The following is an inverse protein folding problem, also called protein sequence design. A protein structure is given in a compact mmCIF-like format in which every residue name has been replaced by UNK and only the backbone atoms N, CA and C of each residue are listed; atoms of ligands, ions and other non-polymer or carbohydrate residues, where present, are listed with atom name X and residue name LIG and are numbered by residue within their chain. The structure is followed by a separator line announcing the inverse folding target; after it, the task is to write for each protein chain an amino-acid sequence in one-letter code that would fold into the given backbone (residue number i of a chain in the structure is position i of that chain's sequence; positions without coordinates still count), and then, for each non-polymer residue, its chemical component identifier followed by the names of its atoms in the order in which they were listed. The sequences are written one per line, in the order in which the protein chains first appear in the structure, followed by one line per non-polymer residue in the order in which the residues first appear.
data_IF_042163423889
#
_entry.id   IF_042163423889
#
_cell.length_a   1.000
_cell.length_b   1.000
_cell.length_c   1.000
_cell.angle_alpha   90.00
_cell.angle_beta   90.00
_cell.angle_gamma   90.00
#
_symmetry.space_group_name_H-M   'P 1'
#
loop_
_entity.id
_entity.type
_entity.pdbx_description
1 polymer ?
#
# COMPACT_ATOMS: atom_id res chain seq x y z
N UNK A 1 -27.92 -8.20 -6.59
CA UNK A 1 -27.31 -6.87 -6.01
C UNK A 1 -26.55 -6.41 -6.88
N UNK A 2 -25.92 -5.47 -7.84
CA UNK A 2 -24.59 -5.17 -8.54
C UNK A 2 -23.69 -4.58 -7.48
N UNK A 3 -22.87 -5.51 -7.01
CA UNK A 3 -21.38 -4.50 -6.50
C UNK A 3 -21.27 -3.25 -7.69
N UNK A 4 -21.54 -2.15 -6.55
CA UNK A 4 -20.28 -0.95 -7.49
C UNK A 4 -19.06 -1.24 -7.69
N UNK A 5 -18.57 -0.80 -8.82
CA UNK A 5 -17.18 -1.21 -8.99
C UNK A 5 -16.61 0.08 -8.22
N UNK A 6 -15.79 -0.68 -7.22
CA UNK A 6 -15.25 0.46 -6.08
C UNK A 6 -13.66 0.55 -6.35
N UNK A 7 -13.43 1.89 -6.22
CA UNK A 7 -12.18 2.29 -6.35
C UNK A 7 -11.90 2.29 -4.73
N UNK A 8 -10.42 1.74 -4.13
CA UNK A 8 -10.02 2.16 -2.74
C UNK A 8 -8.16 2.15 -2.96
N UNK A 9 -7.78 2.80 -1.74
CA UNK A 9 -6.53 3.10 -1.73
C UNK A 9 -6.18 2.70 0.32
N UNK A 10 -5.28 1.63 -0.22
CA UNK A 10 -4.94 0.84 1.48
C UNK A 10 -3.72 1.00 2.00
N UNK A 11 -3.51 2.21 3.34
CA UNK A 11 -2.27 2.52 3.88
C UNK A 11 -2.15 1.50 4.71
N UNK A 12 -0.71 0.74 4.89
CA UNK A 12 -0.45 -0.33 5.33
C UNK A 12 0.86 -0.07 5.96
N UNK A 13 0.99 -0.73 7.18
CA UNK A 13 2.29 -0.40 8.19
C UNK A 13 2.90 -2.01 8.40
N UNK A 14 4.10 -2.31 8.80
CA UNK A 14 4.47 -4.11 8.49
C UNK A 14 5.61 -4.41 8.69
N UNK A 15 6.33 -5.94 8.82
CA UNK A 15 7.79 -5.64 8.29
C UNK A 15 8.17 -6.52 7.51
N UNK A 16 7.39 -6.75 6.30
CA UNK A 16 7.51 -7.08 4.94
C UNK A 16 6.94 -6.45 4.02
N UNK A 17 7.69 -5.94 2.90
CA UNK A 17 7.21 -5.18 1.69
C UNK A 17 5.57 -5.51 1.41
N UNK A 18 5.00 -4.79 1.18
CA UNK A 18 3.42 -5.14 0.74
C UNK A 18 2.93 -5.39 -0.17
N UNK A 19 4.01 -5.56 -0.83
CA UNK A 19 3.72 -6.21 -2.32
C UNK A 19 3.42 -8.01 -2.21
N UNK A 20 3.55 -8.79 -1.12
CA UNK A 20 3.66 -10.19 -0.80
C UNK A 20 2.22 -10.63 -0.39
N UNK A 21 2.08 -9.73 0.28
CA UNK A 21 0.20 -10.01 0.61
C UNK A 21 0.49 -11.65 1.29
N UNK A 22 1.46 -11.54 2.42
CA UNK A 22 1.16 -12.63 3.49
C UNK A 22 -0.18 -12.74 4.58
N UNK A 23 -0.13 -14.10 4.61
CA UNK A 23 -1.22 -14.28 5.30
C UNK A 23 -1.71 -13.38 6.22
N UNK A 24 -2.63 -12.63 6.52
CA UNK A 24 -3.21 -11.69 7.55
C UNK A 24 -1.87 -10.23 7.33
N UNK A 25 -2.29 -10.16 6.09
CA UNK A 25 -1.57 -8.94 5.68
C UNK A 25 -2.36 -7.69 5.60
N UNK A 26 -4.15 -8.15 5.83
CA UNK A 26 -5.28 -7.11 6.11
C UNK A 26 -4.87 -6.67 7.60
N UNK A 27 -4.17 -7.30 8.31
CA UNK A 27 -4.16 -6.52 9.95
C UNK A 27 -2.87 -5.36 9.73
N UNK A 28 -2.59 -5.23 8.78
CA UNK A 28 -1.17 -4.00 8.27
C UNK A 28 -2.11 -2.79 8.12
N UNK A 29 -3.08 -3.43 7.70
CA UNK A 29 -4.25 -1.39 7.14
C UNK A 29 -4.12 -0.93 8.09
N UNK A 30 -3.47 0.62 8.17
CA UNK A 30 -3.82 1.34 8.99
C UNK A 30 -5.08 2.17 8.67
N UNK A 31 -5.12 2.45 7.62
CA UNK A 31 -6.44 3.76 6.68
C UNK A 31 -6.65 2.91 5.66
N UNK A 32 -8.25 3.12 4.96
CA UNK A 32 -8.69 2.86 3.79
C UNK A 32 -9.40 4.20 3.32
N UNK A 33 -9.07 4.20 2.67
CA UNK A 33 -10.11 5.89 1.81
C UNK A 33 -10.44 4.88 0.58
N UNK A 34 -12.04 5.28 0.41
CA UNK A 34 -13.31 5.26 -0.56
C UNK A 34 -13.34 5.84 -1.96
N UNK A 35 -13.17 5.24 -3.01
CA UNK A 35 -13.57 6.40 -3.93
C UNK A 35 -14.54 5.85 -5.20
N UNK A 36 -15.50 6.69 -5.74
CA UNK A 36 -16.35 6.47 -6.60
C UNK A 36 -16.00 6.18 -7.93
N UNK A 37 -14.88 6.75 -8.09
CA UNK A 37 -14.40 6.77 -9.66
C UNK A 37 -12.81 6.84 -9.36
N UNK A 38 -12.11 6.11 -10.87
CA UNK A 38 -10.95 5.90 -10.82
C UNK A 38 -9.93 7.28 -10.87
N UNK A 39 -10.81 8.59 -11.55
CA UNK A 39 -9.79 9.90 -11.70
C UNK A 39 -9.45 10.10 -10.12
N UNK A 40 -10.23 10.14 -9.11
CA UNK A 40 -9.97 10.62 -7.92
C UNK A 40 -9.29 10.04 -7.34
N UNK A 41 -9.60 8.56 -7.08
CA UNK A 41 -8.39 7.59 -6.67
C UNK A 41 -7.05 7.68 -6.84
N UNK A 42 -6.61 7.80 -8.48
CA UNK A 42 -5.74 7.83 -9.02
C UNK A 42 -4.78 9.39 -8.39
N UNK A 43 -5.29 10.36 -8.54
CA UNK A 43 -5.36 11.83 -8.34
C UNK A 43 -5.15 12.19 -6.66
N UNK A 44 -5.60 11.31 -5.51
CA UNK A 44 -4.95 11.00 -4.30
C UNK A 44 -4.32 9.88 -4.54
N UNK A 45 -3.69 8.72 -5.19
CA UNK A 45 -3.27 7.90 -5.04
C UNK A 45 -1.46 8.80 -5.56
N UNK A 46 -1.13 9.37 -6.18
CA UNK A 46 -0.35 9.89 -6.60
C UNK A 46 -0.13 11.35 -5.38
N UNK A 47 -0.86 11.56 -4.99
CA UNK A 47 -0.37 12.52 -3.79
C UNK A 47 0.17 12.23 -2.66
N UNK A 48 -0.20 11.34 -1.99
CA UNK A 48 -0.10 10.28 -1.06
C UNK A 48 1.31 9.90 -1.38
N UNK A 49 1.44 9.14 -2.58
CA UNK A 49 2.94 9.07 -2.86
C UNK A 49 3.91 10.13 -2.95
N UNK A 50 3.57 10.83 -3.80
CA UNK A 50 4.83 12.16 -3.63
C UNK A 50 4.85 12.64 -2.82
N UNK A 51 4.23 12.80 -1.81
CA UNK A 51 4.06 13.17 -0.19
C UNK A 51 4.88 12.36 0.91
N UNK A 52 4.81 11.15 0.39
CA UNK A 52 5.36 9.73 1.17
C UNK A 52 7.01 9.98 0.41
N UNK A 53 7.29 10.17 -0.89
CA UNK A 53 8.66 10.31 -1.07
C UNK A 53 9.46 10.76 -0.38
N UNK A 54 9.02 12.23 -0.29
CA UNK A 54 9.50 13.67 0.37
C UNK A 54 10.02 13.47 2.14
N UNK A 55 9.38 11.81 2.56
CA UNK A 55 9.21 12.02 4.07
C UNK A 55 9.96 10.99 4.61
N UNK A 56 10.37 10.04 3.63
CA UNK A 56 11.55 8.78 3.28
C UNK A 56 12.34 8.62 3.01
N UNK A 57 13.30 7.95 3.20
CA UNK A 57 14.61 7.37 2.36
C UNK A 57 14.42 7.09 1.26
N UNK A 58 14.09 6.13 1.08
CA UNK A 58 13.84 4.68 0.42
C UNK A 58 12.15 4.70 -0.39
N UNK A 59 12.07 4.45 -1.09
CA UNK A 59 10.72 3.50 -2.07
C UNK A 59 11.09 2.61 -3.03
N UNK A 60 10.11 2.44 -3.51
CA UNK A 60 10.03 1.40 -4.58
C UNK A 60 8.36 1.32 -4.82
N UNK A 61 7.71 1.24 -6.25
CA UNK A 61 6.61 0.98 -6.62
C UNK A 61 6.80 -0.78 -7.45
N UNK A 62 5.88 -1.46 -7.15
CA UNK A 62 6.19 -2.75 -8.12
C UNK A 62 4.34 -2.56 -8.80
N UNK A 63 4.70 -2.80 -9.93
CA UNK A 63 3.75 -2.22 -10.78
C UNK A 63 2.89 -1.05 -10.70
N UNK A 64 2.04 -0.61 -11.14
CA UNK A 64 1.76 0.25 -11.29
C UNK A 64 0.69 1.52 -10.02
N UNK A 65 0.78 0.15 -8.54
CA UNK A 65 -0.42 0.32 -7.88
C UNK A 65 0.01 -0.15 -6.85
N UNK A 66 1.25 -0.58 -6.22
CA UNK A 66 1.71 -0.64 -4.85
C UNK A 66 3.15 0.29 -4.67
N UNK A 67 3.34 1.10 -3.70
CA UNK A 67 3.95 1.63 -3.43
C UNK A 67 4.56 1.44 -2.10
N UNK A 68 6.05 1.18 -1.81
CA UNK A 68 6.31 0.78 -0.85
C UNK A 68 7.34 1.53 -0.07
N UNK A 69 7.62 2.08 1.31
CA UNK A 69 8.35 2.85 1.64
C UNK A 69 9.26 2.56 2.71
N UNK A 70 10.48 2.92 3.32
CA UNK A 70 10.79 2.83 4.69
C UNK A 70 12.36 3.74 5.14
N UNK A 71 12.96 3.75 5.69
CA UNK A 71 13.79 4.40 6.41
C UNK A 71 15.04 3.72 7.08
N UNK A 72 16.26 3.35 6.69
CA UNK A 72 16.98 2.67 7.43
C UNK A 72 17.16 3.10 9.21
N UNK A 73 17.19 2.20 9.79
CA UNK A 73 17.20 2.23 11.41
C UNK A 73 15.66 2.23 11.91
N UNK A 74 14.40 2.37 11.32
CA UNK A 74 13.06 2.38 11.26
C UNK A 74 12.65 0.73 11.62
N UNK A 75 12.87 0.35 12.59
CA UNK A 75 12.87 -1.01 12.50
C UNK A 75 11.82 -1.50 14.43
N UNK A 76 11.64 -2.95 14.10
CA UNK A 76 10.87 -3.44 15.07
C UNK A 76 10.86 -4.22 15.48
N UNK A 77 11.16 -4.87 17.06
CA UNK A 77 11.69 -6.00 17.48
C UNK A 77 10.89 -7.20 17.59
N UNK A 78 11.05 -8.28 16.62
CA UNK A 78 10.01 -9.28 16.68
C UNK A 78 10.27 -10.82 17.73
N UNK A 79 9.68 -10.61 18.38
CA UNK A 79 9.94 -11.47 19.52
C UNK A 79 10.32 -13.07 19.15
N UNK A 80 9.26 -13.26 17.82
CA UNK A 80 9.11 -14.42 17.99
C UNK A 80 10.30 -15.03 16.35
N UNK A 81 11.31 -13.99 16.21
CA UNK A 81 12.17 -14.27 15.14
C UNK A 81 13.53 -13.84 15.98
N UNK A 82 13.65 -13.07 17.05
CA UNK A 82 14.77 -12.59 18.01
C UNK A 82 15.67 -11.65 16.93
N UNK A 83 15.08 -11.10 16.35
CA UNK A 83 15.40 -9.74 15.42
C UNK A 83 14.75 -8.85 15.11
N UNK A 84 15.47 -8.03 15.05
CA UNK A 84 15.11 -6.30 14.87
C UNK A 84 14.62 -6.37 13.39
N UNK A 85 13.17 -6.05 13.05
CA UNK A 85 12.42 -5.96 11.47
C UNK A 85 12.60 -4.85 10.50
N UNK A 86 12.80 -4.64 9.64
CA UNK A 86 12.38 -3.22 8.80
C UNK A 86 11.15 -3.40 8.80
N UNK A 87 10.46 -1.91 8.90
CA UNK A 87 9.14 -1.32 8.76
C UNK A 87 9.14 -0.73 7.33
N UNK A 88 8.08 -1.01 7.03
CA UNK A 88 7.66 -0.57 5.92
C UNK A 88 6.55 -0.34 5.66
N UNK A 89 6.38 0.99 5.00
CA UNK A 89 5.03 1.66 4.83
C UNK A 89 4.41 1.44 3.48
N UNK A 90 3.04 1.00 3.50
CA UNK A 90 2.54 0.88 2.39
C UNK A 90 1.67 1.80 1.81
N UNK A 91 1.37 1.94 0.86
CA UNK A 91 0.11 2.69 -0.45
C UNK A 91 -0.10 1.96 -1.36
N UNK A 92 -1.68 1.69 -1.21
CA UNK A 92 -1.83 0.50 -2.28
C UNK A 92 -3.39 0.81 -2.49
N UNK A 93 -3.12 1.15 -4.34
CA UNK A 93 -4.28 1.39 -5.07
C UNK A 93 -5.46 0.09 -5.69
N UNK A 94 -6.22 -0.19 -5.26
CA UNK A 94 -7.03 -1.18 -5.51
C UNK A 94 -8.41 -0.77 -6.38
N UNK A 95 -8.43 -1.52 -7.29
CA UNK A 95 -9.96 -1.92 -7.94
C UNK A 95 -10.63 -3.01 -7.72
N UNK A 96 -11.71 -2.77 -7.05
CA UNK A 96 -12.65 -3.70 -6.45
C UNK A 96 -11.88 -4.69 -5.19
N UNK A 97 -11.33 -5.92 -5.32
CA UNK A 97 -10.52 -6.35 -4.65
C UNK A 97 -8.97 -7.03 -4.79
N UNK A 98 -8.75 -6.51 -5.85
CA UNK A 98 -7.60 -6.27 -5.96
C UNK A 98 -6.26 -5.17 -6.42
N UNK A 99 -5.12 -5.67 -6.17
CA UNK A 99 -4.23 -4.52 -6.40
C UNK A 99 -4.61 -4.05 -8.07
N UNK A 100 -4.77 -2.41 -8.74
CA UNK A 100 -4.74 -2.11 -9.57
C UNK A 100 -3.95 -2.48 -10.69
N UNK A 101 -4.06 -2.67 -11.90
CA UNK A 101 -2.89 -2.92 -12.67
C UNK A 101 -3.80 -2.18 -14.09
N UNK A 102 -2.94 -1.60 -15.28
CA UNK A 102 -3.72 -0.52 -16.27
C UNK A 102 -4.10 -1.67 -17.27
N UNK A 103 -4.12 -3.11 -16.77
CA UNK A 103 -4.39 -4.05 -18.19
C UNK A 103 -5.93 -3.98 -18.03
N UNK A 104 -6.29 -3.71 -17.15
CA UNK A 104 -7.51 -3.98 -15.85
C UNK A 104 -8.95 -3.13 -16.83
N UNK A 105 -8.41 -2.31 -17.82
CA UNK A 105 -8.89 -0.97 -18.29
C UNK A 105 -9.92 -1.74 -19.13
N UNK A 106 -9.72 -2.43 -20.14
CA UNK A 106 -9.99 -3.42 -21.39
C UNK A 106 -11.66 -4.07 -21.42
#
# INVERSE_FOLDING_TARGET
MENQKQWSILITEGEVEPWYFLDGWEKQIKEQKQFANSKEAMAQYKALVEAHRQRFDHYQIKGSSIACFWNDGEEVYCEACDEFLQVYHGILLFYQDRPFEPSHMD
#
